data_IF_208894662986
#
_entry.id   IF_208894662986
#
_cell.length_a   1.000
_cell.length_b   1.000
_cell.length_c   1.000
_cell.angle_alpha   90.00
_cell.angle_beta   90.00
_cell.angle_gamma   90.00
#
_symmetry.space_group_name_H-M   'P 1'
#
loop_
_entity.id
_entity.type
_entity.pdbx_description
1 polymer ?
#
# COMPACT_ATOMS: atom_id res chain seq x y z
N UNK A 1 -9.52 25.15 -2.19
CA UNK A 1 -10.04 24.62 -1.45
C UNK A 1 -9.68 22.82 -1.27
N UNK A 2 -9.82 22.29 -2.26
CA UNK A 2 -9.59 20.52 -3.12
C UNK A 2 -7.79 21.24 -3.11
N UNK A 3 -6.26 21.56 -2.45
CA UNK A 3 -4.94 21.33 -2.56
C UNK A 3 -4.95 19.86 -2.50
N UNK A 4 -4.06 19.16 -2.87
CA UNK A 4 -3.49 18.14 -2.39
C UNK A 4 -4.40 17.03 -2.06
N UNK A 5 -5.51 16.66 -2.39
CA UNK A 5 -6.52 15.85 -2.37
C UNK A 5 -6.64 15.06 -3.14
N UNK A 6 -7.50 13.73 -3.37
CA UNK A 6 -7.64 13.06 -4.79
C UNK A 6 -8.94 14.21 -5.17
N UNK A 7 -9.61 15.12 -4.79
CA UNK A 7 -10.81 16.11 -5.46
C UNK A 7 -9.79 16.63 -6.38
N UNK A 8 -8.54 17.11 -5.83
CA UNK A 8 -7.56 18.12 -6.10
C UNK A 8 -7.28 17.78 -7.72
N UNK A 9 -7.10 16.18 -7.86
CA UNK A 9 -6.64 15.68 -8.82
C UNK A 9 -7.48 15.77 -9.88
N UNK A 10 -8.73 15.66 -9.46
CA UNK A 10 -9.78 15.73 -10.67
C UNK A 10 -9.61 17.09 -11.01
N UNK A 11 -9.20 18.19 -10.41
CA UNK A 11 -8.90 19.60 -10.78
C UNK A 11 -8.00 19.40 -11.96
N UNK A 12 -7.16 18.60 -12.03
CA UNK A 12 -6.02 18.96 -12.76
C UNK A 12 -5.82 18.27 -13.91
N UNK A 13 -7.07 17.29 -14.46
CA UNK A 13 -7.89 16.53 -15.77
C UNK A 13 -7.61 16.92 -17.01
N UNK A 14 -7.89 18.22 -16.90
CA UNK A 14 -7.26 19.07 -18.43
C UNK A 14 -6.06 19.24 -18.31
N UNK A 15 -5.09 19.70 -17.52
CA UNK A 15 -3.86 19.83 -17.43
C UNK A 15 -3.27 18.35 -18.48
N UNK A 16 -3.20 17.03 -17.73
CA UNK A 16 -2.85 15.92 -17.78
C UNK A 16 -3.37 15.31 -19.60
N UNK A 17 -4.76 15.47 -19.87
CA UNK A 17 -4.86 15.71 -21.03
C UNK A 17 -4.12 16.57 -21.88
N UNK A 18 -3.84 17.76 -22.13
CA UNK A 18 -2.94 18.19 -22.35
C UNK A 18 -1.63 17.89 -22.71
N UNK A 19 -1.08 17.87 -21.26
CA UNK A 19 0.28 16.79 -21.21
C UNK A 19 -0.05 15.72 -22.29
N UNK A 20 -0.80 14.98 -22.69
CA UNK A 20 -0.81 13.94 -23.77
C UNK A 20 -0.73 12.37 -22.61
N UNK A 21 -0.03 12.43 -21.47
CA UNK A 21 -0.29 10.84 -20.70
C UNK A 21 -1.37 10.57 -20.86
N UNK A 22 -1.10 8.72 -20.72
CA UNK A 22 -2.22 8.07 -20.75
C UNK A 22 -2.86 7.50 -19.60
N UNK A 23 -1.76 7.57 -18.34
CA UNK A 23 -1.82 6.90 -17.18
C UNK A 23 -1.53 7.82 -16.60
N UNK A 24 -1.57 7.96 -14.98
CA UNK A 24 -1.06 8.28 -13.84
C UNK A 24 -0.74 7.20 -12.93
N UNK A 25 0.37 7.20 -12.26
CA UNK A 25 0.91 6.03 -11.08
C UNK A 25 1.00 7.12 -10.23
N UNK A 26 -0.24 6.68 -9.41
CA UNK A 26 0.27 7.56 -7.87
C UNK A 26 1.19 6.72 -6.81
N UNK A 27 1.96 7.74 -5.70
CA UNK A 27 2.87 7.22 -5.46
C UNK A 27 1.72 7.17 -4.14
N UNK A 28 2.09 6.35 -2.73
CA UNK A 28 1.25 5.07 -1.71
C UNK A 28 0.14 6.05 -1.54
N UNK A 29 -0.96 5.09 -1.89
CA UNK A 29 -2.39 6.40 -1.46
C UNK A 29 -2.83 5.10 0.42
N UNK A 30 -2.66 4.20 0.18
CA UNK A 30 -3.09 3.73 1.66
C UNK A 30 -2.60 4.14 2.59
N UNK A 31 -3.68 3.65 3.71
CA UNK A 31 -3.31 4.77 4.65
C UNK A 31 -2.00 4.05 5.83
N UNK A 32 -1.18 5.19 6.10
CA UNK A 32 -0.05 5.12 6.48
C UNK A 32 0.08 5.40 8.03
N UNK A 33 1.15 5.30 8.67
CA UNK A 33 0.96 5.80 9.79
C UNK A 33 0.98 7.13 10.44
N UNK A 34 -0.17 7.54 11.05
CA UNK A 34 -0.82 8.65 11.84
C UNK A 34 0.05 9.20 11.98
N UNK A 35 1.34 8.88 12.92
CA UNK A 35 2.50 9.48 13.50
C UNK A 35 3.43 10.15 13.45
N UNK A 36 3.61 9.49 12.44
CA UNK A 36 4.97 10.14 11.51
C UNK A 36 4.35 10.89 10.49
N UNK A 37 5.57 12.00 10.40
CA UNK A 37 5.50 13.30 9.31
C UNK A 37 5.99 12.38 7.72
N UNK A 38 5.19 11.63 7.04
CA UNK A 38 5.73 10.61 5.64
C UNK A 38 4.69 11.25 4.88
N UNK A 39 6.07 12.01 3.85
CA UNK A 39 5.23 12.86 2.95
C UNK A 39 5.11 11.98 2.09
N UNK A 40 6.00 10.38 1.29
CA UNK A 40 5.77 9.84 0.24
C UNK A 40 4.89 8.91 0.41
N UNK A 41 4.40 8.24 2.14
CA UNK A 41 3.68 7.42 2.44
C UNK A 41 3.82 5.83 2.33
N UNK A 42 5.00 5.44 2.11
CA UNK A 42 5.65 3.82 1.85
C UNK A 42 5.63 3.29 3.11
N UNK A 43 5.02 3.48 4.27
CA UNK A 43 4.42 3.30 5.52
C UNK A 43 3.15 3.07 5.73
N UNK A 44 2.99 1.50 5.29
CA UNK A 44 1.30 1.24 5.62
C UNK A 44 1.42 0.54 6.79
N UNK A 45 -0.01 1.28 7.29
CA UNK A 45 -1.12 0.87 8.32
C UNK A 45 -2.15 -0.32 7.89
N UNK A 46 -2.65 0.15 6.48
CA UNK A 46 -3.79 -0.54 6.31
C UNK A 46 -3.52 -0.65 4.69
N UNK A 47 -3.75 -2.01 4.42
CA UNK A 47 -3.88 -2.13 2.61
C UNK A 47 -5.01 -2.24 2.10
N UNK A 48 -6.34 -1.80 2.68
CA UNK A 48 -7.60 -1.70 2.31
C UNK A 48 -7.98 -0.09 1.99
N UNK A 49 -7.56 1.03 3.01
CA UNK A 49 -7.91 2.11 3.25
C UNK A 49 -7.17 2.99 2.16
N UNK A 50 -7.76 3.67 1.46
CA UNK A 50 -7.11 5.25 0.94
C UNK A 50 -6.77 6.34 2.41
N UNK A 51 -5.70 6.88 2.07
CA UNK A 51 -5.03 7.72 3.20
C UNK A 51 -6.20 8.95 3.59
N UNK A 52 -6.45 8.95 4.84
CA UNK A 52 -7.47 9.67 5.20
C UNK A 52 -7.20 11.53 4.67
N UNK A 53 -5.76 11.93 4.70
CA UNK A 53 -5.49 13.26 4.96
C UNK A 53 -5.66 13.75 3.86
N UNK A 54 -5.59 12.57 2.13
CA UNK A 54 -6.11 12.79 0.86
C UNK A 54 -6.92 13.53 0.56
N UNK A 55 -8.17 13.57 1.67
CA UNK A 55 -9.61 13.82 1.62
C UNK A 55 -10.03 14.94 1.83
N UNK A 56 -11.21 15.79 0.77
CA UNK A 56 -10.91 17.10 1.60
C UNK A 56 -11.78 16.98 2.60
N UNK A 57 -12.28 16.09 3.29
CA UNK A 57 -13.63 15.97 4.59
C UNK A 57 -13.25 14.97 5.39
N UNK A 58 -12.77 14.73 6.61
CA UNK A 58 -12.84 13.66 7.52
C UNK A 58 -13.63 12.80 7.86
N UNK A 59 -14.85 12.71 6.92
CA UNK A 59 -15.79 12.32 7.66
C UNK A 59 -15.84 10.94 7.68
N UNK A 60 -15.71 9.71 8.26
CA UNK A 60 -16.15 8.23 7.56
C UNK A 60 -16.13 8.21 6.32
N UNK A 61 -15.49 7.52 5.59
CA UNK A 61 -15.70 6.86 3.92
C UNK A 61 -15.45 8.12 3.23
N UNK A 62 -15.42 8.92 3.69
CA UNK A 62 -15.29 9.87 2.62
C UNK A 62 -13.78 10.06 1.68
N UNK A 63 -12.90 9.52 2.25
CA UNK A 63 -11.59 9.11 1.07
C UNK A 63 -11.76 8.22 0.45
N UNK A 64 -12.82 6.96 0.79
CA UNK A 64 -13.05 5.97 -0.05
C UNK A 64 -14.02 6.43 -1.59
N UNK A 65 -14.70 7.57 -0.62
CA UNK A 65 -15.57 7.83 -1.96
C UNK A 65 -14.98 9.12 -3.33
N UNK A 66 -14.05 9.77 -2.47
CA UNK A 66 -13.13 10.66 -3.44
C UNK A 66 -12.14 9.97 -3.79
N UNK A 67 -11.59 9.16 -3.74
CA UNK A 67 -10.86 8.59 -4.22
C UNK A 67 -11.59 7.75 -5.82
N UNK A 68 -12.59 7.00 -5.64
CA UNK A 68 -13.69 6.65 -6.21
C UNK A 68 -14.03 7.52 -7.91
N UNK A 69 -14.24 8.91 -6.94
CA UNK A 69 -14.31 10.11 -7.25
C UNK A 69 -13.38 10.60 -8.59
N UNK A 70 -12.07 10.42 -8.30
CA UNK A 70 -11.15 10.71 -8.59
C UNK A 70 -10.49 10.11 -9.80
N UNK A 71 -10.70 8.09 -9.57
CA UNK A 71 -10.86 7.14 -10.66
C UNK A 71 -11.65 7.55 -12.00
N UNK A 72 -13.11 7.34 -11.46
CA UNK A 72 -14.10 8.25 -12.41
C UNK A 72 -13.60 9.24 -13.26
N UNK A 73 -13.44 9.95 -12.72
CA UNK A 73 -12.55 11.19 -13.55
C UNK A 73 -11.63 11.41 -14.62
N UNK A 74 -10.84 10.52 -13.88
CA UNK A 74 -9.67 10.23 -15.22
C UNK A 74 -9.66 9.11 -16.20
N UNK A 75 -10.05 8.13 -15.46
CA UNK A 75 -11.34 7.25 -16.68
C UNK A 75 -12.15 7.77 -17.70
N UNK A 76 -13.00 8.93 -17.32
CA UNK A 76 -13.93 9.51 -18.21
C UNK A 76 -13.20 10.72 -19.05
N UNK A 77 -11.98 10.78 -18.81
CA UNK A 77 -10.70 11.61 -19.38
C UNK A 77 -10.15 10.42 -20.73
N UNK A 78 -10.09 8.99 -20.37
CA UNK A 78 -9.47 8.10 -20.93
C UNK A 78 -7.95 7.79 -20.17
N UNK A 79 -7.52 8.03 -18.96
CA UNK A 79 -6.62 8.15 -18.20
C UNK A 79 -6.23 6.80 -17.35
N UNK A 80 -5.72 5.80 -17.39
CA UNK A 80 -5.42 5.03 -16.29
C UNK A 80 -4.70 5.61 -15.19
N UNK A 81 -5.30 4.96 -13.91
CA UNK A 81 -4.84 4.94 -12.70
C UNK A 81 -3.82 3.41 -12.33
N UNK A 82 -2.49 3.94 -11.81
CA UNK A 82 -1.61 2.76 -11.32
C UNK A 82 -1.60 3.17 -9.58
N UNK A 83 -1.59 2.52 -9.05
CA UNK A 83 -0.71 2.45 -7.74
C UNK A 83 0.13 2.00 -7.38
N UNK A 84 0.95 2.92 -6.74
CA UNK A 84 2.81 2.30 -6.22
C UNK A 84 1.92 1.40 -4.69
N UNK A 85 2.12 0.13 -4.53
CA UNK A 85 1.91 -0.61 -3.46
C UNK A 85 2.96 -0.93 -2.65
N UNK A 86 2.69 -0.93 -1.72
CA UNK A 86 3.31 -1.41 -0.72
C UNK A 86 3.20 -2.74 0.63
N UNK A 87 3.67 -3.86 -0.02
CA UNK A 87 3.05 -4.96 0.35
C UNK A 87 4.14 -5.90 1.57
N UNK A 88 5.41 -5.38 1.18
CA UNK A 88 6.54 -5.78 1.66
C UNK A 88 6.92 -5.79 3.22
N UNK A 89 6.24 -4.70 3.89
CA UNK A 89 6.61 -4.22 5.37
C UNK A 89 5.04 -3.43 5.46
N UNK A 90 5.23 -3.07 6.77
CA UNK A 90 3.83 -2.33 7.51
C UNK A 90 4.97 -1.36 8.40
N UNK A 91 3.78 0.12 8.82
CA UNK A 91 4.44 0.91 9.88
C UNK A 91 4.31 0.29 11.21
N UNK A 92 4.22 -0.73 11.39
CA UNK A 92 4.14 -1.19 12.76
C UNK A 92 6.40 -1.09 13.07
N UNK A 93 6.90 -1.39 12.35
CA UNK A 93 8.18 -1.29 12.35
C UNK A 93 8.93 -2.94 13.29
N UNK A 94 10.14 -2.52 13.71
CA UNK A 94 10.79 -3.88 14.55
C UNK A 94 10.10 -3.99 16.04
N UNK A 95 10.73 -4.32 16.72
CA UNK A 95 10.25 -4.79 18.27
C UNK A 95 10.08 -3.48 18.99
N UNK A 96 10.61 -2.69 18.68
CA UNK A 96 10.47 -1.10 19.42
C UNK A 96 9.42 -0.60 18.97
N UNK A 97 8.84 -0.49 17.86
CA UNK A 97 7.57 0.10 16.79
C UNK A 97 6.34 -0.29 17.65
N UNK A 98 5.28 0.49 17.03
CA UNK A 98 4.40 0.48 17.57
C UNK A 98 3.42 -0.98 17.19
N UNK A 99 2.33 -1.42 18.22
CA UNK A 99 1.39 -2.16 17.97
C UNK A 99 -0.53 -1.54 17.40
N UNK A 100 -0.54 -1.65 16.13
CA UNK A 100 -1.94 -1.19 15.96
C UNK A 100 -2.29 -2.18 15.00
N UNK A 101 -2.47 -3.21 14.53
CA UNK A 101 -3.01 -4.40 13.84
C UNK A 101 -2.37 -5.29 13.65
N UNK A 102 -1.64 -5.46 13.45
CA UNK A 102 -1.19 -7.00 12.45
C UNK A 102 0.13 -7.96 13.65
N UNK A 103 0.98 -6.88 14.63
CA UNK A 103 1.50 -7.41 15.49
C UNK A 103 0.37 -8.09 17.00
N UNK A 104 -0.80 -7.25 16.68
CA UNK A 104 -1.38 -7.68 18.35
C UNK A 104 -2.27 -8.12 17.40
N UNK A 105 -2.91 -8.57 16.58
CA UNK A 105 -3.39 -9.55 15.90
C UNK A 105 -2.96 -11.25 16.00
N UNK A 106 -1.88 -11.58 15.30
CA UNK A 106 -0.84 -12.38 15.39
C UNK A 106 0.51 -12.29 14.75
N UNK A 107 1.55 -12.06 15.67
CA UNK A 107 2.96 -11.42 15.31
C UNK A 107 3.62 -12.60 14.31
N UNK A 108 3.29 -13.59 14.24
CA UNK A 108 4.56 -14.98 14.05
C UNK A 108 3.60 -15.20 12.46
N UNK A 109 2.31 -14.78 12.35
CA UNK A 109 1.79 -15.38 10.73
C UNK A 109 1.84 -13.85 10.09
N UNK A 110 2.12 -12.93 10.82
CA UNK A 110 2.31 -11.83 9.61
C UNK A 110 3.37 -10.98 9.03
N UNK A 111 4.38 -11.61 10.04
CA UNK A 111 6.21 -10.91 9.98
C UNK A 111 6.96 -12.12 10.11
N UNK A 112 7.99 -11.82 9.30
CA UNK A 112 9.10 -12.71 8.85
C UNK A 112 9.76 -12.76 10.24
N UNK A 113 9.81 -14.14 10.96
CA UNK A 113 10.75 -14.15 12.05
C UNK A 113 12.45 -13.93 12.15
N UNK A 114 13.05 -13.29 12.66
CA UNK A 114 14.44 -13.78 12.89
C UNK A 114 15.15 -14.84 13.59
N UNK A 115 16.29 -15.73 13.43
CA UNK A 115 16.66 -16.82 14.47
C UNK A 115 17.45 -15.60 15.62
N UNK A 116 17.48 -14.21 15.58
CA UNK A 116 18.34 -13.38 16.76
C UNK A 116 17.55 -12.68 17.99
N UNK A 117 17.28 -13.54 18.64
CA UNK A 117 16.46 -13.00 20.15
C UNK A 117 16.94 -11.63 20.19
N UNK A 118 17.70 -11.01 19.74
CA UNK A 118 17.91 -9.45 20.04
C UNK A 118 17.43 -8.38 18.68
N UNK A 119 17.00 -9.23 17.54
CA UNK A 119 16.61 -8.67 16.52
C UNK A 119 15.43 -9.53 15.97
N UNK A 120 14.25 -10.10 16.57
CA UNK A 120 13.02 -11.08 16.01
C UNK A 120 12.50 -10.78 14.90
N UNK A 121 12.57 -9.30 14.12
CA UNK A 121 11.84 -9.29 12.92
C UNK A 121 13.35 -9.58 11.89
N UNK A 122 13.08 -10.17 10.95
CA UNK A 122 13.81 -10.49 9.60
C UNK A 122 13.65 -9.10 8.80
N UNK A 123 14.36 -8.28 8.44
CA UNK A 123 14.20 -7.09 7.95
C UNK A 123 14.89 -6.85 6.48
N UNK A 124 14.24 -7.36 5.21
CA UNK A 124 14.58 -7.53 4.19
C UNK A 124 14.08 -5.74 3.32
N UNK A 125 13.24 -4.92 3.93
CA UNK A 125 12.96 -4.00 3.12
C UNK A 125 13.77 -2.73 3.69
N UNK A 126 14.65 -2.83 4.83
CA UNK A 126 15.04 -1.94 5.63
C UNK A 126 14.45 -0.94 6.67
N UNK A 127 12.86 -1.30 6.76
CA UNK A 127 12.28 -0.39 7.39
C UNK A 127 11.75 -0.96 8.60
N UNK A 128 12.82 -2.22 9.04
CA UNK A 128 12.74 -3.02 10.54
C UNK A 128 11.33 -3.82 10.78
N UNK A 129 10.89 -4.20 9.78
CA UNK A 129 10.20 -5.77 9.80
C UNK A 129 9.95 -6.31 8.27
N UNK A 130 9.55 -7.15 7.50
CA UNK A 130 8.93 -7.77 6.43
C UNK A 130 7.64 -8.50 6.74
N UNK A 131 6.63 -8.25 5.99
CA UNK A 131 5.42 -8.80 5.60
C UNK A 131 5.76 -10.09 5.45
N UNK A 132 5.20 -11.10 6.02
CA UNK A 132 5.25 -13.03 5.91
C UNK A 132 4.58 -13.31 4.37
N UNK A 133 5.33 -12.79 3.46
CA UNK A 133 4.36 -13.23 2.15
C UNK A 133 4.49 -14.52 1.91
N UNK A 134 5.39 -15.38 2.10
CA UNK A 134 5.26 -16.98 2.37
C UNK A 134 3.93 -17.33 2.64
N UNK A 135 3.72 -16.93 4.15
CA UNK A 135 2.01 -17.77 4.50
C UNK A 135 1.15 -17.18 4.16
N UNK A 136 0.17 -18.58 3.86
CA UNK A 136 -0.69 -18.48 2.64
C UNK A 136 -1.58 -17.62 3.51
N UNK A 137 -2.47 -16.98 4.73
CA UNK A 137 -2.88 -16.33 5.10
C UNK A 137 -2.88 -14.83 4.78
N UNK A 138 -1.25 -14.65 5.02
CA UNK A 138 -1.10 -13.12 4.36
C UNK A 138 -0.96 -13.12 3.02
N UNK A 139 -0.41 -13.70 1.93
CA UNK A 139 -1.23 -14.05 0.61
C UNK A 139 -2.25 -13.65 0.67
N UNK A 140 -3.29 -14.49 0.68
CA UNK A 140 -4.41 -14.14 0.80
C UNK A 140 -5.01 -12.77 1.26
N UNK A 141 -4.73 -12.27 2.33
CA UNK A 141 -4.67 -10.77 2.61
C UNK A 141 -3.94 -9.80 1.30
N UNK A 142 -2.68 -9.85 1.12
CA UNK A 142 -2.69 -9.14 -0.35
C UNK A 142 -3.47 -9.31 -1.36
N UNK A 143 -3.51 -10.65 -1.48
CA UNK A 143 -4.32 -10.87 -2.96
C UNK A 143 -5.87 -10.42 -3.05
N UNK A 144 -6.31 -10.24 -1.62
CA UNK A 144 -7.79 -9.99 -1.86
C UNK A 144 -7.64 -8.29 -1.60
N UNK A 145 -6.90 -7.74 -0.70
CA UNK A 145 -6.28 -6.18 -0.94
C UNK A 145 -6.49 -6.00 -2.34
N UNK A 146 -5.34 -6.40 -3.33
CA UNK A 146 -5.40 -6.01 -5.10
C UNK A 146 -6.73 -6.41 -5.55
N UNK A 147 -7.67 -7.26 -5.27
CA UNK A 147 -9.15 -7.44 -6.01
C UNK A 147 -9.94 -6.27 -5.63
N UNK A 148 -9.38 -5.87 -4.14
CA UNK A 148 -10.72 -4.62 -3.48
C UNK A 148 -10.23 -3.56 -4.80
N UNK A 149 -8.74 -3.19 -4.33
CA UNK A 149 -8.50 -2.30 -5.72
C UNK A 149 -9.01 -2.04 -6.82
N UNK A 150 -8.81 -3.37 -7.29
CA UNK A 150 -9.16 -3.35 -9.04
C UNK A 150 -10.64 -3.61 -9.01
N UNK A 151 -11.39 -4.41 -8.17
CA UNK A 151 -12.83 -4.44 -8.43
C UNK A 151 -13.30 -3.38 -7.84
N UNK A 152 -13.57 -2.82 -6.63
CA UNK A 152 -14.00 -1.76 -5.80
C UNK A 152 -13.49 -0.53 -5.97
N UNK A 153 -12.61 -0.13 -6.04
CA UNK A 153 -11.34 1.17 -6.35
C UNK A 153 -11.40 1.38 -7.92
N UNK A 154 -11.28 0.48 -8.80
CA UNK A 154 -11.54 0.60 -10.12
C UNK A 154 -9.97 0.93 -10.34
N UNK A 155 -8.98 0.48 -10.04
CA UNK A 155 -7.80 1.00 -10.11
C UNK A 155 -6.88 -0.32 -11.82
N UNK A 156 -6.43 0.15 -12.08
CA UNK A 156 -6.31 -0.46 -13.89
C UNK A 156 -4.50 -1.15 -13.66
N UNK A 157 -3.61 -0.64 -12.64
CA UNK A 157 -2.13 -1.25 -12.56
C UNK A 157 -1.67 -1.22 -10.97
N UNK A 158 -0.68 -1.89 -10.90
CA UNK A 158 0.52 -1.86 -9.78
C UNK A 158 1.55 -1.64 -10.12
N UNK A 159 2.01 -1.02 -9.58
CA UNK A 159 3.31 -0.57 -9.41
C UNK A 159 4.06 -1.55 -7.78
N UNK A 160 4.83 -2.62 -7.49
CA UNK A 160 5.33 -3.16 -6.27
C UNK A 160 6.86 -2.38 -6.04
N UNK A 161 6.42 -1.96 -4.50
CA UNK A 161 7.48 -1.40 -3.75
C UNK A 161 8.21 -2.59 -3.68
N UNK A 162 9.94 -2.65 -3.44
CA UNK A 162 10.72 -3.34 -3.00
C UNK A 162 10.32 -5.08 -3.50
N UNK A 163 9.92 -5.42 -5.02
CA UNK A 163 9.21 -6.54 -5.57
C UNK A 163 10.00 -7.68 -5.10
N UNK A 164 11.04 -7.18 -4.79
CA UNK A 164 11.99 -8.79 -4.91
C UNK A 164 11.87 -9.67 -3.46
N UNK A 165 11.04 -8.79 -2.33
CA UNK A 165 10.52 -9.41 -1.27
C UNK A 165 9.67 -10.63 -1.44
N UNK A 166 9.02 -10.75 -2.28
CA UNK A 166 7.68 -11.60 -2.67
C UNK A 166 8.19 -12.44 -3.10
N UNK A 167 9.55 -12.55 -3.51
CA UNK A 167 9.97 -13.78 -4.18
C UNK A 167 11.00 -14.96 -2.43
N UNK A 168 10.58 -13.84 -1.52
CA UNK A 168 11.23 -14.79 0.10
C UNK A 168 10.38 -16.25 0.62
N UNK A 169 10.82 -16.59 1.07
CA UNK A 169 10.86 -18.28 1.89
C UNK A 169 10.02 -17.90 3.20
N UNK A 170 10.12 -18.28 4.04
CA UNK A 170 9.39 -17.96 5.31
C UNK A 170 10.77 -18.18 6.18
N UNK A 171 12.18 -19.04 5.70
CA UNK A 171 13.44 -18.60 6.32
C UNK A 171 13.93 -17.03 5.90
N UNK A 172 13.50 -16.87 4.94
CA UNK A 172 14.15 -15.45 4.44
C UNK A 172 15.14 -15.59 3.29
N UNK A 173 15.36 -16.69 2.78
CA UNK A 173 16.14 -17.28 2.01
C UNK A 173 15.51 -16.98 0.60
N UNK A 174 15.51 -16.61 -0.70
CA UNK A 174 15.12 -16.57 -1.84
C UNK A 174 14.68 -17.56 -2.94
N UNK A 175 13.47 -17.67 -3.60
CA UNK A 175 13.05 -18.46 -4.06
C UNK A 175 12.72 -17.99 -5.07
N UNK A 176 13.51 -18.78 -6.81
CA UNK A 176 13.71 -18.37 -7.92
C UNK A 176 12.55 -19.49 -8.84
N UNK A 177 12.22 -20.43 -8.20
CA UNK A 177 11.54 -21.46 -9.38
C UNK A 177 9.93 -21.00 -9.07
N UNK A 178 9.50 -21.26 -7.93
CA UNK A 178 7.52 -21.06 -7.45
C UNK A 178 7.58 -19.73 -6.58
N UNK A 179 8.23 -18.46 -6.83
CA UNK A 179 8.01 -17.58 -5.83
C UNK A 179 6.38 -17.47 -5.08
N UNK A 180 6.18 -17.20 -3.95
CA UNK A 180 4.94 -17.16 -2.95
C UNK A 180 4.12 -16.89 -3.92
N UNK A 181 4.23 -15.43 -4.26
CA UNK A 181 3.36 -14.13 -5.25
C UNK A 181 3.92 -13.83 -6.33
#
# INVERSE_FOLDING_TARGET
DRRGTFLGVCDKTPYLKELGVTAVELMPVFQFDPQEENYWGYMPLSLFAPHHLYSTDPTACRQRDEFRTMVRTLHAAGIEVILDVVYNHTCEGNRSGPTYGFKGIDNSTYYVESTDPDAPYANFSGTGNTLHTANRAVRRLIVDSMRYWVNEMHVDGFRFDLASIFTRKSDGTIELEDPPI
#
